data_IF_111198812543
#
_entry.id   IF_111198812543
#
_cell.length_a   1.000
_cell.length_b   1.000
_cell.length_c   1.000
_cell.angle_alpha   90.00
_cell.angle_beta   90.00
_cell.angle_gamma   90.00
#
_symmetry.space_group_name_H-M   'P 1'
#
loop_
_entity.id
_entity.type
_entity.pdbx_description
1 polymer ?
#
# COMPACT_ATOMS: atom_id res chain seq x y z
N UNK A 1 -14.62 13.04 33.59
CA UNK A 1 -12.97 13.33 32.47
C UNK A 1 -13.61 13.70 31.69
N UNK A 2 -14.05 14.57 31.19
CA UNK A 2 -14.13 15.82 30.73
C UNK A 2 -14.21 15.15 28.70
N UNK A 3 -15.22 14.59 28.37
CA UNK A 3 -15.21 14.07 26.62
C UNK A 3 -14.52 14.91 26.04
N UNK A 4 -14.07 16.22 25.38
CA UNK A 4 -13.19 17.05 25.49
C UNK A 4 -11.87 16.17 24.91
N UNK A 5 -11.36 16.39 26.80
CA UNK A 5 -9.84 15.92 26.57
C UNK A 5 -9.69 14.24 25.63
N UNK A 6 -10.85 13.24 26.04
CA UNK A 6 -10.76 11.91 25.53
C UNK A 6 -10.58 12.42 23.77
N UNK A 7 -11.74 13.08 23.49
CA UNK A 7 -11.51 13.37 22.07
C UNK A 7 -10.46 14.30 21.35
N UNK A 8 -9.65 14.82 22.27
CA UNK A 8 -8.46 15.51 21.91
C UNK A 8 -7.40 14.37 21.96
N UNK A 9 -7.38 13.80 22.61
CA UNK A 9 -6.38 12.25 23.06
C UNK A 9 -6.11 11.77 21.91
N UNK A 10 -7.46 11.41 21.71
CA UNK A 10 -7.44 9.98 20.27
C UNK A 10 -7.30 11.17 19.22
N UNK A 11 -7.61 12.09 19.10
CA UNK A 11 -7.58 12.83 17.62
C UNK A 11 -6.09 13.14 17.63
N UNK A 12 -5.19 13.41 18.56
CA UNK A 12 -3.72 13.06 18.53
C UNK A 12 -3.44 12.46 18.02
N UNK A 13 -3.19 11.04 18.74
CA UNK A 13 -2.59 9.65 18.67
C UNK A 13 -3.07 9.39 16.73
N UNK A 14 -4.56 9.60 16.78
CA UNK A 14 -4.47 9.24 14.90
C UNK A 14 -4.09 10.38 14.13
N UNK A 15 -3.79 11.40 14.15
CA UNK A 15 -2.59 12.68 13.42
C UNK A 15 -1.50 12.04 13.53
N UNK A 16 -0.97 11.82 14.35
CA UNK A 16 0.63 11.22 14.76
C UNK A 16 0.90 10.18 13.92
N UNK A 17 -0.42 9.17 13.86
CA UNK A 17 -0.28 7.67 13.78
C UNK A 17 -0.27 7.71 11.87
N UNK A 18 -1.38 8.39 11.72
CA UNK A 18 -1.49 9.35 9.91
C UNK A 18 -0.07 9.33 9.50
N UNK A 19 0.39 10.25 10.38
CA UNK A 19 1.84 10.95 9.80
C UNK A 19 3.22 10.15 10.00
N UNK A 20 3.18 9.59 10.51
CA UNK A 20 3.59 7.99 11.28
C UNK A 20 3.72 6.97 9.91
N UNK A 21 2.52 6.55 9.73
CA UNK A 21 2.27 6.06 8.36
C UNK A 21 2.64 6.28 6.94
N UNK A 22 2.21 7.88 7.12
CA UNK A 22 2.14 7.93 5.67
C UNK A 22 3.93 8.70 5.11
N UNK A 23 4.86 8.35 6.44
CA UNK A 23 6.66 8.63 6.37
C UNK A 23 6.82 7.27 6.15
N UNK A 24 6.36 6.19 7.16
CA UNK A 24 7.15 4.89 6.88
C UNK A 24 6.65 4.24 5.32
N UNK A 25 5.52 4.46 5.06
CA UNK A 25 4.95 4.33 3.42
C UNK A 25 5.46 4.83 2.16
N UNK A 26 6.73 6.29 2.65
CA UNK A 26 6.82 7.02 1.81
C UNK A 26 8.41 6.51 1.75
N UNK A 27 9.16 5.79 2.47
CA UNK A 27 10.46 5.65 2.55
C UNK A 27 10.34 4.21 2.08
N UNK A 28 9.42 3.48 2.47
CA UNK A 28 9.29 1.85 1.42
C UNK A 28 8.97 2.27 0.15
N UNK A 29 8.51 2.77 -0.68
CA UNK A 29 7.85 3.13 -1.59
C UNK A 29 9.43 3.56 -2.74
N UNK A 30 10.23 4.63 -1.91
CA UNK A 30 11.38 5.11 -2.24
C UNK A 30 12.81 4.14 -2.18
N UNK A 31 11.99 3.41 -1.29
CA UNK A 31 13.39 2.06 -1.30
C UNK A 31 13.31 0.60 -2.35
N UNK A 32 11.91 0.46 -2.62
CA UNK A 32 11.87 -0.44 -3.92
C UNK A 32 11.90 0.47 -5.39
N UNK A 33 11.81 1.98 -5.62
CA UNK A 33 12.69 2.28 -6.51
C UNK A 33 13.84 2.10 -6.53
N UNK A 34 13.93 2.23 -5.67
CA UNK A 34 16.32 2.16 -5.65
C UNK A 34 16.39 0.71 -5.84
N UNK A 35 15.23 -0.61 -5.81
CA UNK A 35 15.91 -1.69 -5.89
C UNK A 35 15.24 -1.93 -6.95
N UNK A 36 14.50 -1.31 -7.58
CA UNK A 36 14.21 -1.75 -9.31
C UNK A 36 15.24 -1.09 -10.19
N UNK A 37 16.04 -0.19 -9.57
CA UNK A 37 17.14 0.94 -10.15
C UNK A 37 18.17 -0.12 -10.27
N UNK A 38 18.86 -0.93 -9.08
CA UNK A 38 19.50 -2.18 -8.73
C UNK A 38 19.40 -3.26 -9.25
N UNK A 39 18.11 -3.77 -9.48
CA UNK A 39 17.88 -4.95 -10.64
C UNK A 39 18.39 -5.00 -11.54
N UNK A 40 18.24 -3.64 -12.82
CA UNK A 40 18.52 -3.22 -13.32
C UNK A 40 19.74 -3.65 -13.87
N UNK A 41 20.82 -2.86 -12.92
CA UNK A 41 22.48 -2.61 -12.70
C UNK A 41 23.20 -4.00 -12.60
N UNK A 42 22.02 -5.11 -11.89
CA UNK A 42 22.56 -6.10 -11.64
C UNK A 42 22.59 -7.28 -13.18
N UNK A 43 21.20 -7.02 -13.73
CA UNK A 43 20.99 -7.86 -14.18
C UNK A 43 21.62 -7.35 -15.97
N UNK A 44 22.56 -5.62 -15.98
CA UNK A 44 23.55 -5.93 -16.89
C UNK A 44 25.20 -5.96 -16.75
N UNK A 45 25.09 -6.34 -15.37
CA UNK A 45 26.60 -7.24 -14.84
C UNK A 45 26.44 -8.72 -14.68
N UNK A 46 25.35 -9.34 -15.01
CA UNK A 46 25.34 -10.57 -15.22
C UNK A 46 25.18 -11.45 -16.53
N UNK A 47 25.30 -10.35 -17.02
CA UNK A 47 25.56 -11.08 -18.71
C UNK A 47 24.79 -12.02 -19.32
N UNK A 48 25.98 -12.65 -19.10
CA UNK A 48 25.22 -14.37 -19.68
C UNK A 48 26.03 -15.49 -18.58
N UNK A 49 26.03 -14.99 -16.96
CA UNK A 49 26.39 -16.18 -15.96
C UNK A 49 24.57 -16.65 -16.03
N UNK A 50 24.63 -18.13 -16.24
CA UNK A 50 23.26 -18.67 -15.84
C UNK A 50 22.58 -18.38 -14.57
N UNK A 51 23.87 -18.71 -13.85
CA UNK A 51 23.51 -18.67 -12.22
C UNK A 51 22.96 -17.42 -11.54
N UNK A 52 23.71 -16.28 -11.93
CA UNK A 52 23.59 -14.55 -11.72
C UNK A 52 22.42 -14.16 -12.06
N UNK A 53 21.98 -14.43 -13.52
CA UNK A 53 20.63 -14.25 -14.45
C UNK A 53 19.37 -15.00 -13.19
N UNK A 54 19.49 -16.20 -12.99
CA UNK A 54 18.60 -17.02 -12.09
C UNK A 54 17.98 -16.15 -10.70
N UNK A 55 19.36 -15.82 -10.22
CA UNK A 55 18.88 -15.00 -8.88
C UNK A 55 18.62 -13.79 -8.89
N UNK A 56 19.09 -13.19 -10.10
CA UNK A 56 18.35 -11.82 -10.56
C UNK A 56 17.00 -11.57 -10.88
N UNK A 57 16.47 -13.17 -11.53
CA UNK A 57 15.00 -12.87 -12.04
C UNK A 57 13.85 -13.37 -10.34
N UNK A 58 14.77 -13.96 -9.86
CA UNK A 58 14.12 -14.27 -8.65
C UNK A 58 14.08 -12.73 -7.27
N UNK A 59 15.05 -12.39 -7.60
CA UNK A 59 15.24 -10.79 -7.29
C UNK A 59 14.14 -9.54 -7.64
N UNK A 60 14.18 -9.86 -8.82
CA UNK A 60 12.75 -9.11 -9.88
C UNK A 60 11.79 -9.57 -9.65
N UNK A 61 11.28 -10.64 -9.54
CA UNK A 61 10.11 -11.34 -9.14
C UNK A 61 9.65 -10.59 -8.03
N UNK A 62 10.10 -10.94 -6.56
CA UNK A 62 9.86 -10.51 -5.17
C UNK A 62 9.94 -8.88 -5.37
N UNK A 63 10.44 -7.82 -6.20
CA UNK A 63 10.60 -6.37 -6.32
C UNK A 63 9.17 -6.29 -7.11
N UNK A 64 8.74 -6.75 -7.83
CA UNK A 64 7.63 -6.78 -8.96
C UNK A 64 6.48 -6.65 -8.18
N UNK A 65 6.42 -8.04 -7.37
CA UNK A 65 5.37 -8.47 -6.33
C UNK A 65 5.14 -7.57 -5.41
N UNK A 66 6.09 -6.77 -4.77
CA UNK A 66 5.92 -5.81 -3.39
C UNK A 66 5.39 -4.45 -4.31
N UNK A 67 6.45 -4.02 -5.57
CA UNK A 67 5.98 -2.54 -6.60
C UNK A 67 4.05 -2.73 -6.84
N UNK A 68 3.97 -4.36 -7.24
CA UNK A 68 2.25 -3.96 -7.36
C UNK A 68 1.53 -3.99 -6.50
N UNK A 69 1.55 -4.85 -5.48
CA UNK A 69 0.80 -4.77 -4.13
C UNK A 69 0.98 -2.98 -3.25
N UNK A 70 2.24 -2.40 -3.34
CA UNK A 70 2.68 -1.44 -3.06
C UNK A 70 1.89 -0.28 -4.23
N UNK A 71 1.62 -0.63 -5.49
CA UNK A 71 0.91 0.58 -6.55
C UNK A 71 -0.22 0.65 -6.06
N UNK A 72 -1.08 -0.78 -5.98
CA UNK A 72 -2.64 -0.79 -5.60
C UNK A 72 -2.54 -0.19 -4.49
N UNK A 73 -2.32 -1.06 -3.27
CA UNK A 73 -3.28 -0.69 -1.91
C UNK A 73 -2.66 0.60 -1.12
N UNK A 74 -1.34 0.59 -1.35
CA UNK A 74 -1.03 2.37 -1.03
C UNK A 74 -1.38 3.52 -1.39
N UNK A 75 -1.59 3.97 -2.11
CA UNK A 75 -2.38 5.09 -2.41
C UNK A 75 -3.88 5.37 -1.78
N UNK A 76 -4.31 3.86 -2.11
CA UNK A 76 -5.76 4.53 -1.36
C UNK A 76 -5.72 4.35 0.40
N UNK A 77 -4.70 3.41 0.74
CA UNK A 77 -4.78 3.82 2.64
C UNK A 77 -4.36 5.17 2.73
N UNK A 78 -3.82 6.25 2.07
CA UNK A 78 -3.36 7.29 2.16
C UNK A 78 -4.27 8.01 2.18
N UNK A 79 -5.03 8.20 0.97
CA UNK A 79 -6.28 8.34 1.17
C UNK A 79 -7.69 8.57 2.19
N UNK A 80 -7.23 7.26 2.88
CA UNK A 80 -8.08 7.02 3.90
C UNK A 80 -7.60 7.38 4.96
N UNK A 81 -5.93 7.79 5.47
CA UNK A 81 -5.61 8.23 6.60
C UNK A 81 -5.77 9.69 6.25
N UNK A 82 -5.74 10.62 5.25
CA UNK A 82 -5.67 11.84 5.43
C UNK A 82 -7.56 12.22 5.45
N UNK A 83 -8.44 11.43 4.90
CA UNK A 83 -9.80 11.29 5.20
C UNK A 83 -10.36 11.19 6.27
N UNK A 84 -9.29 10.32 7.67
CA UNK A 84 -9.92 10.02 8.60
C UNK A 84 -9.31 11.27 9.56
N UNK A 85 -8.04 12.09 8.96
CA UNK A 85 -7.25 13.02 9.80
C UNK A 85 -8.08 14.33 9.75
N UNK A 86 -8.91 14.65 8.64
CA UNK A 86 -10.11 15.24 8.38
C UNK A 86 -11.23 15.12 9.36
N UNK A 87 -11.59 14.14 9.29
CA UNK A 87 -12.94 13.84 10.13
C UNK A 87 -12.56 14.17 11.57
N UNK A 88 -11.52 13.93 12.21
CA UNK A 88 -10.64 14.16 13.48
C UNK A 88 -11.16 15.69 14.20
N UNK A 89 -10.88 16.48 13.26
CA UNK A 89 -10.80 17.88 12.64
C UNK A 89 -12.48 18.31 12.72
N UNK A 90 -12.60 17.67 12.20
CA UNK A 90 -14.03 17.87 11.60
C UNK A 90 -14.96 17.46 12.92
N UNK A 91 -14.58 16.88 13.63
CA UNK A 91 -15.56 16.28 14.85
C UNK A 91 -14.84 17.49 16.37
N UNK A 92 -13.49 18.07 15.76
CA UNK A 92 -12.83 18.63 17.15
C UNK A 92 -13.55 20.28 16.83
N UNK A 93 -13.71 20.66 15.27
CA UNK A 93 -14.11 21.97 15.24
C UNK A 93 -15.72 22.09 15.70
N UNK A 94 -16.69 21.00 14.96
CA UNK A 94 -17.93 20.88 15.50
C UNK A 94 -18.15 20.78 17.63
N UNK A 95 -17.11 20.46 18.26
CA UNK A 95 -16.86 20.06 19.49
C UNK A 95 -17.10 21.96 19.98
N UNK A 96 -16.30 22.61 19.63
CA UNK A 96 -15.77 24.07 20.02
C UNK A 96 -16.49 24.80 19.93
N UNK A 97 -17.26 24.80 18.34
CA UNK A 97 -18.43 25.68 18.32
C UNK A 97 -19.98 25.58 18.74
N UNK A 98 -19.90 24.59 19.63
CA UNK A 98 -20.84 24.48 20.45
C UNK A 98 -21.07 25.25 21.16
N UNK A 99 -21.78 26.57 20.87
CA UNK A 99 -22.53 27.39 21.76
C UNK A 99 -23.22 28.76 21.09
N UNK A 100 -23.92 29.67 21.45
CA UNK A 100 -25.08 30.27 20.85
C UNK A 100 -24.75 31.41 20.00
N UNK A 101 -25.50 31.82 19.34
CA UNK A 101 -25.52 32.45 17.86
C UNK A 101 -25.28 32.05 16.52
N UNK A 102 -25.98 32.66 15.70
CA UNK A 102 -26.15 32.68 14.44
C UNK A 102 -24.62 32.01 13.52
N UNK A 103 -23.56 32.36 13.97
CA UNK A 103 -22.04 32.42 13.13
C UNK A 103 -21.82 31.12 13.62
N UNK A 104 -21.99 30.47 15.33
CA UNK A 104 -21.39 29.35 15.95
C UNK A 104 -22.56 28.23 15.53
N UNK A 105 -23.71 29.08 15.21
CA UNK A 105 -24.55 27.51 14.54
C UNK A 105 -23.99 27.11 13.23
N UNK A 106 -24.02 28.26 12.38
CA UNK A 106 -23.73 27.95 10.82
C UNK A 106 -22.31 27.19 10.46
N UNK A 107 -21.55 27.44 12.15
CA UNK A 107 -19.92 27.01 11.37
C UNK A 107 -19.76 25.19 12.27
N UNK A 108 -21.15 25.53 13.60
CA UNK A 108 -20.88 23.75 14.23
C UNK A 108 -21.69 22.98 13.03
N UNK A 109 -22.46 23.33 12.21
CA UNK A 109 -23.47 22.91 10.95
C UNK A 109 -22.65 22.60 10.10
N UNK A 110 -21.48 23.29 9.39
CA UNK A 110 -20.07 22.64 8.50
C UNK A 110 -19.38 21.74 8.94
N UNK A 111 -19.25 21.60 10.20
CA UNK A 111 -17.98 21.26 10.89
C UNK A 111 -18.24 19.84 10.57
N UNK A 112 -19.50 19.66 10.98
CA UNK A 112 -20.65 18.40 11.65
C UNK A 112 -20.43 17.51 9.82
N UNK A 113 -21.12 18.37 9.13
CA UNK A 113 -21.11 18.37 8.16
C UNK A 113 -19.75 17.14 7.20
N UNK A 114 -18.99 18.28 7.08
CA UNK A 114 -17.56 17.75 7.08
C UNK A 114 -16.84 15.98 7.37
N UNK A 115 -17.22 16.63 9.09
CA UNK A 115 -16.45 15.46 9.56
C UNK A 115 -16.98 13.87 9.02
N UNK A 116 -18.56 14.32 8.73
CA UNK A 116 -19.92 12.92 8.32
C UNK A 116 -19.06 12.51 6.74
N UNK A 117 -18.86 13.21 5.94
CA UNK A 117 -18.30 13.12 4.83
C UNK A 117 -16.61 12.77 4.72
N UNK A 118 -16.04 13.33 5.48
CA UNK A 118 -14.57 12.77 5.59
C UNK A 118 -14.50 11.67 5.73
N UNK A 119 -15.59 10.82 7.39
CA UNK A 119 -15.43 9.69 8.04
C UNK A 119 -16.51 8.68 7.14
N UNK A 120 -17.28 8.90 6.40
CA UNK A 120 -17.90 8.14 5.30
C UNK A 120 -16.59 7.78 4.12
N UNK A 121 -16.24 8.61 3.99
CA UNK A 121 -14.78 8.45 2.65
C UNK A 121 -13.62 7.83 3.24
N UNK A 122 -13.33 8.05 4.70
CA UNK A 122 -12.02 7.16 5.31
C UNK A 122 -12.92 5.68 5.40
N UNK A 123 -13.63 5.48 5.52
CA UNK A 123 -14.74 4.10 5.59
C UNK A 123 -14.77 3.55 3.99
N UNK A 124 -14.74 4.21 3.16
CA UNK A 124 -15.19 3.79 1.65
C UNK A 124 -13.69 3.70 1.07
N UNK A 125 -11.99 4.31 1.84
CA UNK A 125 -11.47 4.10 0.94
C UNK A 125 -10.21 2.68 2.68
N UNK A 126 -11.02 2.48 3.44
CA UNK A 126 -10.75 1.14 3.80
C UNK A 126 -11.49 -0.05 3.22
N UNK A 127 -12.23 0.23 3.10
CA UNK A 127 -13.03 -0.86 2.59
C UNK A 127 -12.72 -1.50 0.96
N UNK A 128 -12.33 -0.76 0.02
CA UNK A 128 -11.59 -0.79 -1.03
C UNK A 128 -10.29 -1.15 -0.84
N UNK A 129 -9.45 -0.47 0.19
CA UNK A 129 -8.44 -1.38 -0.14
C UNK A 129 -8.41 -3.07 1.07
N UNK A 130 -8.76 -2.74 1.78
CA UNK A 130 -9.57 -4.36 2.26
C UNK A 130 -10.17 -5.34 1.09
N UNK A 131 -11.09 -4.65 0.24
CA UNK A 131 -11.41 -5.96 -1.07
C UNK A 131 -10.50 -5.59 -2.07
N UNK A 132 -9.53 -4.84 -2.54
CA UNK A 132 -8.41 -4.87 -3.41
C UNK A 132 -7.59 -5.84 -2.52
N UNK A 133 -6.99 -5.80 -1.48
CA UNK A 133 -5.88 -7.11 -0.49
C UNK A 133 -6.96 -8.31 -0.29
N UNK A 134 -8.13 -8.55 -0.51
CA UNK A 134 -8.68 -9.71 -0.54
C UNK A 134 -8.95 -10.15 -2.05
N UNK A 135 -9.35 -9.62 -3.07
CA UNK A 135 -9.75 -9.67 -4.45
C UNK A 135 -8.51 -9.89 -5.21
N UNK A 136 -7.20 -9.03 -4.78
CA UNK A 136 -6.21 -9.08 -5.41
C UNK A 136 -5.66 -10.52 -5.68
N UNK A 137 -5.78 -11.44 -6.56
CA UNK A 137 -5.58 -12.77 -6.58
C UNK A 137 -4.21 -13.21 -6.14
N UNK A 138 -3.63 -13.67 -5.40
CA UNK A 138 -2.47 -14.33 -5.74
C UNK A 138 -2.53 -15.03 -6.91
N UNK A 139 -2.08 -14.35 -7.84
CA UNK A 139 -1.70 -14.98 -8.81
C UNK A 139 -0.48 -16.38 -8.79
N UNK A 140 -0.74 -17.66 -8.28
CA UNK A 140 0.24 -18.45 -8.19
C UNK A 140 1.22 -18.25 -9.08
N UNK A 141 2.41 -17.63 -9.35
CA UNK A 141 3.27 -17.94 -9.45
C UNK A 141 3.89 -19.32 -9.46
N UNK A 142 3.49 -19.85 -8.10
CA UNK A 142 3.75 -21.10 -7.64
C UNK A 142 3.32 -22.08 -9.14
N UNK A 143 2.06 -22.04 -9.76
CA UNK A 143 1.47 -22.51 -10.75
C UNK A 143 2.44 -22.09 -12.34
N UNK A 144 2.79 -21.33 -12.09
CA UNK A 144 3.66 -20.82 -13.43
C UNK A 144 5.40 -21.46 -13.37
N UNK A 145 5.63 -21.54 -12.65
CA UNK A 145 7.26 -21.89 -11.91
C UNK A 145 6.97 -24.30 -12.22
N UNK A 146 5.62 -24.19 -11.18
CA UNK A 146 5.01 -25.63 -11.43
C UNK A 146 4.93 -25.91 -13.02
N UNK A 147 4.42 -25.52 -13.89
CA UNK A 147 4.01 -25.35 -15.58
C UNK A 147 5.41 -25.53 -15.67
N UNK A 148 6.76 -24.34 -15.38
CA UNK A 148 7.74 -24.38 -16.05
C UNK A 148 8.50 -25.61 -15.71
N UNK A 149 9.05 -26.12 -14.45
CA UNK A 149 9.42 -27.21 -13.82
C UNK A 149 9.36 -28.74 -14.33
N UNK A 150 7.67 -29.09 -14.75
CA UNK A 150 7.52 -29.61 -15.48
C UNK A 150 7.36 -29.81 -17.19
N UNK A 151 7.76 -28.56 -17.85
CA UNK A 151 8.34 -28.65 -18.79
C UNK A 151 9.46 -28.65 -19.59
N UNK A 152 10.66 -28.52 -18.32
CA UNK A 152 11.95 -28.95 -18.50
C UNK A 152 12.14 -30.32 -18.28
N UNK A 153 11.40 -30.78 -17.44
CA UNK A 153 11.35 -32.44 -17.04
C UNK A 153 11.16 -33.47 -18.35
N UNK A 154 10.44 -32.53 -19.05
CA UNK A 154 9.67 -33.19 -20.39
C UNK A 154 10.59 -33.17 -21.53
N UNK A 155 11.90 -32.51 -21.40
CA UNK A 155 12.59 -32.31 -22.33
C UNK A 155 13.24 -33.63 -22.46
N UNK A 156 13.17 -34.44 -23.78
CA UNK A 156 14.24 -35.60 -24.24
C UNK A 156 15.48 -34.64 -24.60
N UNK A 157 16.14 -35.49 -23.50
CA UNK A 157 17.27 -35.46 -23.53
C UNK A 157 17.68 -36.16 -24.97
N UNK A 158 18.17 -35.43 -26.44
CA UNK A 158 18.77 -35.79 -27.29
C UNK A 158 20.08 -35.99 -27.06
N UNK A 159 20.53 -37.42 -27.61
CA UNK A 159 21.40 -38.42 -26.88
C UNK A 159 22.06 -37.94 -28.35
N UNK A 160 23.29 -36.44 -28.11
CA UNK A 160 24.14 -36.37 -29.48
C UNK A 160 25.23 -37.39 -29.20
N UNK A 161 25.64 -38.88 -29.03
CA UNK A 161 26.26 -39.42 -29.33
C UNK A 161 26.01 -40.31 -30.64
N UNK A 162 27.36 -40.08 -30.93
CA UNK A 162 27.58 -41.00 -32.25
C UNK A 162 27.23 -40.26 -33.23
N UNK A 163 28.36 -39.59 -34.28
CA UNK A 163 29.76 -41.00 -34.89
C UNK A 163 30.55 -40.13 -35.09
N UNK A 164 32.01 -40.91 -35.26
CA UNK A 164 33.35 -40.19 -35.51
C UNK A 164 33.84 -39.86 -36.94
#
# INVERSE_FOLDING_TARGET
MDSGYALASVGFVVVVGVVAYAYLVGRDTHRLRQGAVLARDLREIARDDAVRLAAVDEFETTLYQRLFFASTVSPRLRSAAWALMATVIGAIGALVTRGDGVVLTVVHGVALVLAVLFGLAALFFVVMAAFHAATTPRVSFAESYAATASAGESAPVRDTADED
#
